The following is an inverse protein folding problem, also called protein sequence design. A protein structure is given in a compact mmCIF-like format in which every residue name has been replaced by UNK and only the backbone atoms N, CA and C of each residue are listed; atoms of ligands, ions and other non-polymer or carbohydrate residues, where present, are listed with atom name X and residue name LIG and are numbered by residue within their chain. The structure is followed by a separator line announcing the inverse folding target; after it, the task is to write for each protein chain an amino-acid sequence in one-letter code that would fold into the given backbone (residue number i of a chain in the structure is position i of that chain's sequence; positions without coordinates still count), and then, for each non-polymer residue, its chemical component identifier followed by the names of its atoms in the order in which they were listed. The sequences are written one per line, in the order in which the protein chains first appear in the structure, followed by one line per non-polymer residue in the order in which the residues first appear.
data_IF_750355104981
#
_entry.id   IF_750355104981
#
_cell.length_a   1.000
_cell.length_b   1.000
_cell.length_c   1.000
_cell.angle_alpha   90.00
_cell.angle_beta   90.00
_cell.angle_gamma   90.00
#
_symmetry.space_group_name_H-M   'P 1'
#
loop_
_entity.id
_entity.type
_entity.pdbx_description
1 polymer ?
#
# COMPACT_ATOMS: atom_id res chain seq x y z
N UNK A 1 -22.57 -6.06 5.12
CA UNK A 1 -21.44 -5.92 3.64
C UNK A 1 -21.11 -4.50 3.01
N UNK A 2 -19.79 -3.69 3.44
CA UNK A 2 -19.85 -2.33 3.47
C UNK A 2 -19.36 -1.87 1.66
N UNK A 3 -19.86 -1.41 0.79
CA UNK A 3 -19.87 -1.74 -0.20
C UNK A 3 -18.79 -0.70 -0.70
N UNK A 4 -18.15 -1.32 -1.74
CA UNK A 4 -16.74 -0.81 -2.34
C UNK A 4 -17.44 -0.08 -3.68
N UNK A 5 -16.73 1.29 -3.62
CA UNK A 5 -17.62 2.37 -4.38
C UNK A 5 -16.08 1.91 -5.93
N UNK A 6 -16.55 1.77 -7.43
CA UNK A 6 -15.85 1.75 -8.36
C UNK A 6 -15.88 2.80 -8.44
N UNK A 7 -15.26 4.05 -8.05
CA UNK A 7 -14.11 5.28 -8.85
C UNK A 7 -12.96 4.90 -9.25
N UNK A 8 -13.40 4.99 -10.85
CA UNK A 8 -11.76 4.99 -11.84
C UNK A 8 -11.03 5.73 -11.77
N UNK A 9 -9.88 4.91 -11.05
CA UNK A 9 -8.61 4.78 -12.51
C UNK A 9 -8.11 3.86 -12.18
N UNK A 10 -7.19 3.81 -13.19
CA UNK A 10 -6.23 2.01 -13.49
C UNK A 10 -5.23 2.57 -12.64
N UNK A 11 -5.23 3.21 -11.48
CA UNK A 11 -4.08 3.21 -10.44
C UNK A 11 -3.43 2.17 -9.65
N UNK A 12 -2.94 1.40 -10.37
CA UNK A 12 -2.57 -0.03 -9.87
C UNK A 12 -3.54 -1.28 -10.20
N UNK A 13 -3.52 -1.78 -10.89
CA UNK A 13 -4.25 -3.12 -10.77
C UNK A 13 -4.02 -4.06 -10.71
N UNK A 14 -5.35 -5.24 -9.66
CA UNK A 14 -4.99 -5.70 -8.69
C UNK A 14 -4.27 -5.00 -6.84
N UNK A 15 -4.12 -3.92 -7.15
CA UNK A 15 -3.83 -3.36 -5.33
C UNK A 15 -5.10 -2.85 -4.27
N UNK A 16 -4.95 -3.68 -3.40
CA UNK A 16 -6.07 -3.33 -2.79
C UNK A 16 -5.54 -2.39 -1.41
N UNK A 17 -5.77 -1.30 -0.40
CA UNK A 17 -6.13 -0.99 0.88
C UNK A 17 -7.04 -1.65 1.75
N UNK A 18 -6.19 -1.97 2.89
CA UNK A 18 -7.27 -2.72 3.71
C UNK A 18 -6.63 -2.06 4.97
N UNK A 19 -7.71 -1.14 5.98
CA UNK A 19 -7.17 -0.87 7.62
C UNK A 19 -6.75 -1.76 8.22
N UNK A 20 -5.80 -1.04 8.85
CA UNK A 20 -5.51 -2.02 9.86
C UNK A 20 -5.80 -1.42 11.76
N UNK A 21 -5.67 -2.29 12.51
CA UNK A 21 -6.13 -1.79 13.99
C UNK A 21 -5.28 -0.94 14.71
N UNK A 22 -3.83 -0.78 13.85
CA UNK A 22 -2.94 0.00 14.58
C UNK A 22 -2.81 1.25 13.96
N UNK A 23 -3.82 1.73 13.14
CA UNK A 23 -4.27 2.99 12.05
C UNK A 23 -3.43 2.51 11.03
N UNK A 24 -3.62 3.44 9.83
CA UNK A 24 -3.30 3.47 8.26
C UNK A 24 -3.88 1.97 7.45
N UNK A 25 -3.28 1.60 6.81
CA UNK A 25 -3.57 1.45 5.38
C UNK A 25 -2.77 -0.42 5.46
N UNK A 26 -3.11 -1.85 5.01
CA UNK A 26 -1.88 -2.76 4.49
C UNK A 26 -2.40 -2.45 3.26
N UNK A 27 -1.06 -2.61 2.38
CA UNK A 27 -1.42 -2.44 0.92
C UNK A 27 -1.41 -4.00 0.25
N UNK A 28 -2.05 -4.46 -0.19
CA UNK A 28 -2.12 -5.84 -1.26
C UNK A 28 -2.28 -5.82 -2.64
N UNK A 29 -1.53 -6.91 -2.85
CA UNK A 29 -1.60 -7.54 -4.30
C UNK A 29 -1.92 -8.51 -4.90
N UNK A 30 -3.15 -8.89 -5.71
CA UNK A 30 -3.78 -9.56 -6.09
C UNK A 30 -3.85 -10.52 -4.81
N UNK A 31 -3.98 -10.23 -3.76
CA UNK A 31 -4.58 -10.48 -2.02
C UNK A 31 -3.70 -11.09 -1.39
N UNK A 32 -2.14 -10.64 -1.68
CA UNK A 32 -1.02 -10.43 -0.90
C UNK A 32 -0.27 -9.36 -0.12
N UNK A 33 -0.16 -9.25 0.87
CA UNK A 33 0.59 -8.54 1.44
C UNK A 33 1.61 -8.61 1.00
N UNK A 34 1.51 -6.80 0.86
CA UNK A 34 3.25 -6.39 -0.38
C UNK A 34 3.70 -5.49 0.93
N UNK A 35 3.33 -4.19 1.65
CA UNK A 35 3.41 -3.37 2.68
C UNK A 35 2.15 -2.51 3.40
N UNK A 36 2.60 -1.44 3.94
CA UNK A 36 1.73 -0.79 4.72
C UNK A 36 2.08 0.93 4.39
N UNK A 37 0.88 1.59 4.80
CA UNK A 37 0.93 2.93 4.93
C UNK A 37 0.37 3.58 6.18
N UNK A 38 1.45 4.36 6.48
CA UNK A 38 0.46 5.06 7.84
C UNK A 38 0.41 6.48 7.59
N UNK A 39 -0.68 6.88 8.18
CA UNK A 39 -0.90 8.58 8.08
C UNK A 39 0.47 9.32 8.65
N UNK A 40 0.43 10.42 8.04
CA UNK A 40 1.62 10.99 8.31
C UNK A 40 1.67 12.93 8.89
N UNK A 41 2.54 13.75 8.36
CA UNK A 41 2.05 15.26 9.03
C UNK A 41 1.56 15.98 7.88
N UNK A 42 0.20 16.30 7.58
CA UNK A 42 -0.32 16.92 6.39
C UNK A 42 -0.79 15.78 5.37
N UNK A 43 -0.81 16.02 4.44
CA UNK A 43 -1.56 15.13 3.16
C UNK A 43 -0.65 14.20 3.11
N UNK A 44 0.59 13.62 3.86
CA UNK A 44 1.90 12.98 3.61
C UNK A 44 1.41 11.09 4.22
N UNK A 45 1.84 10.40 3.91
CA UNK A 45 2.13 8.98 4.46
C UNK A 45 3.17 8.59 4.45
N UNK A 46 3.60 7.10 5.26
CA UNK A 46 4.86 7.03 5.55
C UNK A 46 4.88 5.28 4.72
N UNK A 47 5.94 5.17 4.44
CA UNK A 47 5.30 4.30 3.29
C UNK A 47 6.17 2.61 3.61
N UNK A 48 5.99 1.76 3.74
CA UNK A 48 6.87 0.54 4.06
C UNK A 48 6.86 -0.60 3.11
N UNK A 49 7.85 -1.42 2.58
CA UNK A 49 7.99 -2.43 2.39
C UNK A 49 7.58 -3.43 3.03
N UNK A 50 6.96 -4.47 2.87
CA UNK A 50 6.71 -5.83 4.22
C UNK A 50 8.19 -6.90 3.06
N UNK A 51 9.00 -7.20 4.52
CA UNK A 51 10.04 -7.94 3.99
C UNK A 51 9.99 -9.28 3.85
N UNK A 52 10.69 -10.11 3.77
CA UNK A 52 10.42 -11.92 3.28
C UNK A 52 10.08 -12.50 4.20
N UNK A 53 10.55 -12.10 5.72
CA UNK A 53 10.46 -12.99 6.78
C UNK A 53 8.76 -12.38 7.32
N UNK A 54 8.18 -13.46 7.92
CA UNK A 54 6.90 -13.49 8.77
C UNK A 54 7.59 -12.58 10.09
N UNK A 55 6.95 -11.43 10.59
CA UNK A 55 7.53 -10.33 11.91
C UNK A 55 7.99 -9.61 11.21
N UNK A 56 8.37 -9.77 10.08
CA UNK A 56 9.18 -8.17 9.43
C UNK A 56 8.09 -6.87 9.46
N UNK A 57 8.67 -5.71 10.52
CA UNK A 57 8.12 -4.82 10.61
C UNK A 57 7.64 -4.01 9.20
N UNK A 58 8.04 -4.44 8.33
CA UNK A 58 8.49 -3.71 6.90
C UNK A 58 9.75 -2.59 7.00
N UNK A 59 10.77 -2.79 5.83
CA UNK A 59 11.79 -1.70 5.58
C UNK A 59 10.67 -0.11 5.39
N UNK A 60 11.22 0.81 5.51
CA UNK A 60 10.44 2.38 6.10
C UNK A 60 11.44 2.44 4.04
N UNK A 61 10.32 3.23 3.32
CA UNK A 61 10.63 3.40 1.85
C UNK A 61 10.37 5.37 1.91
N UNK A 62 10.17 5.72 2.91
CA UNK A 62 9.87 6.91 2.92
C UNK A 62 8.80 8.02 3.01
N UNK A 63 8.36 9.01 2.61
CA UNK A 63 6.88 9.85 2.93
C UNK A 63 6.49 10.49 1.87
N UNK A 64 5.30 10.36 1.50
CA UNK A 64 4.93 10.60 0.24
C UNK A 64 3.52 11.25 0.21
N UNK A 65 2.82 11.29 -1.13
CA UNK A 65 1.43 11.40 -0.97
C UNK A 65 0.73 9.67 -0.70
N UNK A 66 -0.64 9.86 -0.71
CA UNK A 66 -1.28 8.43 -0.27
C UNK A 66 -0.60 7.17 -1.65
N UNK A 67 -0.81 7.82 -2.68
CA UNK A 67 -0.83 7.34 -4.27
C UNK A 67 0.64 6.89 -4.37
N UNK A 68 1.37 7.84 -4.32
CA UNK A 68 3.08 7.44 -4.86
C UNK A 68 3.64 6.77 -3.64
N UNK A 69 2.81 6.71 -2.48
CA UNK A 69 3.34 5.41 -1.26
C UNK A 69 3.15 4.46 -1.88
N UNK A 70 1.63 4.24 -2.20
CA UNK A 70 1.17 2.86 -2.39
C UNK A 70 1.57 2.15 -4.01
N UNK A 71 2.38 3.04 -4.99
CA UNK A 71 2.95 2.88 -6.05
C UNK A 71 4.28 2.54 -5.58
N UNK A 72 4.94 2.87 -4.98
CA UNK A 72 6.23 2.59 -4.71
C UNK A 72 6.34 1.40 -3.93
N UNK A 73 5.23 1.14 -3.09
CA UNK A 73 5.13 -0.57 -2.48
C UNK A 73 4.85 -1.41 -3.72
N UNK A 74 4.29 -1.27 -4.45
CA UNK A 74 3.94 -2.49 -5.56
C UNK A 74 5.10 -2.37 -6.31
N UNK A 75 5.88 -1.46 -7.07
CA UNK A 75 7.09 -1.41 -7.53
C UNK A 75 8.27 -2.54 -7.20
N UNK A 76 8.49 -2.26 -5.10
CA UNK A 76 9.01 -2.72 -4.30
C UNK A 76 8.90 -4.20 -4.71
N UNK A 77 7.20 -4.80 -4.97
CA UNK A 77 6.55 -6.02 -4.41
C UNK A 77 6.78 -6.89 -5.80
N UNK A 78 7.51 -5.93 -7.06
CA UNK A 78 7.52 -6.71 -8.54
C UNK A 78 6.38 -6.21 -9.23
N UNK A 79 5.56 -5.77 -8.85
CA UNK A 79 4.07 -5.47 -9.67
C UNK A 79 4.71 -4.17 -10.59
N UNK A 80 4.19 -4.37 -12.00
CA UNK A 80 4.31 -3.13 -12.93
C UNK A 80 3.20 -2.43 -13.65
N UNK A 81 3.42 -1.54 -14.18
CA UNK A 81 2.28 -0.52 -14.56
C UNK A 81 1.56 -1.33 -15.96
N UNK A 82 1.97 -2.96 -16.59
CA UNK A 82 1.73 -2.89 -17.32
C UNK A 82 1.03 -4.58 -16.75
N UNK A 83 0.98 -5.01 -15.73
CA UNK A 83 0.03 -5.74 -15.43
C UNK A 83 -0.90 -5.61 -14.59
#
# INVERSE_FOLDING_TARGET
MIPMQPGRDAFLRGIQLARTPLGGYGVYWNGTLIGWIHASIGNKWNGYVRGRNPGDTGRPIGRFTQQEAVRRIALAAGWSEAD
#
